data_IF_191329846964
#
_entry.id   IF_191329846964
#
_cell.length_a   1.000
_cell.length_b   1.000
_cell.length_c   1.000
_cell.angle_alpha   90.00
_cell.angle_beta   90.00
_cell.angle_gamma   90.00
#
_symmetry.space_group_name_H-M   'P 1'
#
loop_
_entity.id
_entity.type
_entity.pdbx_description
1 polymer ?
#
# COMPACT_ATOMS: atom_id res chain seq x y z
N UNK A 1 19.44 16.89 7.60
CA UNK A 1 18.36 16.77 6.15
C UNK A 1 18.15 18.19 6.68
N UNK A 2 17.44 18.69 5.41
CA UNK A 2 16.84 20.27 5.36
C UNK A 2 15.39 20.05 5.85
N UNK A 3 14.72 19.10 5.24
CA UNK A 3 13.27 18.20 5.60
C UNK A 3 13.45 17.32 6.86
N UNK A 4 11.99 16.92 6.93
CA UNK A 4 11.38 15.94 7.97
C UNK A 4 11.07 14.81 7.97
N UNK A 5 12.15 14.41 6.46
CA UNK A 5 11.72 12.85 5.58
C UNK A 5 11.91 11.81 6.71
N UNK A 6 12.59 11.96 7.59
CA UNK A 6 12.87 10.82 8.83
C UNK A 6 12.17 10.38 9.21
N UNK A 7 11.35 11.75 9.98
CA UNK A 7 10.17 11.25 10.34
C UNK A 7 8.84 11.37 10.00
N UNK A 8 8.60 11.80 8.62
CA UNK A 8 7.72 11.15 8.05
C UNK A 8 7.38 9.66 7.62
N UNK A 9 9.03 9.23 7.04
CA UNK A 9 8.96 8.12 7.37
C UNK A 9 8.83 7.15 8.69
N UNK A 10 9.01 7.52 9.47
CA UNK A 10 8.46 6.64 11.04
C UNK A 10 7.60 6.69 11.06
N UNK A 11 6.25 7.68 10.36
CA UNK A 11 5.22 8.32 10.57
C UNK A 11 4.50 7.17 9.45
N UNK A 12 5.36 6.97 8.60
CA UNK A 12 4.15 5.82 7.40
C UNK A 12 4.57 4.53 8.07
N UNK A 13 5.57 3.89 8.32
CA UNK A 13 6.28 2.92 8.82
C UNK A 13 5.17 2.50 10.06
N UNK A 14 4.91 3.31 10.89
CA UNK A 14 3.48 3.49 12.44
C UNK A 14 2.55 2.97 11.59
N UNK A 15 2.36 3.67 10.21
CA UNK A 15 0.70 3.58 9.92
C UNK A 15 0.28 2.44 9.25
N UNK A 16 1.86 1.91 8.52
CA UNK A 16 1.49 0.12 8.23
C UNK A 16 1.49 -0.68 8.91
N UNK A 17 2.64 -0.75 9.87
CA UNK A 17 2.51 -1.83 11.22
C UNK A 17 1.19 -1.83 11.38
N UNK A 18 0.60 -0.78 11.88
CA UNK A 18 -0.94 -0.50 12.29
C UNK A 18 -2.24 -1.11 11.82
N UNK A 19 -1.54 -0.81 10.32
CA UNK A 19 -2.91 -1.20 9.16
C UNK A 19 -2.47 -3.08 8.86
N UNK A 20 -1.04 -3.58 9.10
CA UNK A 20 -1.25 -4.93 9.58
C UNK A 20 -1.88 -5.58 10.68
N UNK A 21 -1.41 -4.77 11.58
CA UNK A 21 -1.96 -5.47 12.78
C UNK A 21 -3.78 -5.39 13.26
N UNK A 22 -4.43 -4.45 12.55
CA UNK A 22 -5.61 -4.37 12.63
C UNK A 22 -6.71 -4.39 11.18
N UNK A 23 -5.87 -4.43 10.45
CA UNK A 23 -6.91 -4.77 8.59
C UNK A 23 -6.14 -6.49 8.56
N UNK A 24 -5.24 -6.36 8.49
CA UNK A 24 -4.39 -7.67 7.84
C UNK A 24 -4.47 -9.14 8.53
N UNK A 25 -5.00 -8.93 9.71
CA UNK A 25 -5.09 -9.82 10.44
C UNK A 25 -6.17 -10.70 10.35
N UNK A 26 -6.40 -11.61 9.49
CA UNK A 26 -7.81 -12.17 8.91
C UNK A 26 -7.44 -13.89 9.94
N UNK A 27 -8.23 -14.19 10.84
CA UNK A 27 -8.02 -15.83 10.91
C UNK A 27 -7.38 -16.91 10.58
N UNK A 28 -7.39 -16.25 9.13
CA UNK A 28 -6.77 -17.63 8.18
C UNK A 28 -5.45 -16.95 7.50
N UNK A 29 -5.35 -15.43 7.33
CA UNK A 29 -4.11 -15.36 6.82
C UNK A 29 -4.02 -14.68 4.80
N UNK A 30 -5.43 -15.07 4.48
CA UNK A 30 -5.34 -14.33 3.21
C UNK A 30 -5.82 -13.05 3.32
N UNK A 31 -4.80 -11.98 2.41
CA UNK A 31 -5.12 -10.46 2.52
C UNK A 31 -6.10 -10.46 1.39
N UNK A 32 -6.81 -9.75 1.26
CA UNK A 32 -7.27 -8.90 0.21
C UNK A 32 -6.34 -8.70 -0.65
N UNK A 33 -5.14 -8.06 -0.59
CA UNK A 33 -4.45 -7.83 -1.33
C UNK A 33 -3.53 -9.36 -1.94
N UNK A 34 -3.31 -10.23 -1.48
CA UNK A 34 -2.66 -11.45 -1.81
C UNK A 34 -3.71 -12.03 -3.12
N UNK A 35 -5.04 -12.28 -2.77
CA UNK A 35 -6.42 -12.26 -3.57
C UNK A 35 -6.06 -11.28 -4.93
N UNK A 36 -5.97 -10.18 -5.05
CA UNK A 36 -5.98 -9.43 -6.35
C UNK A 36 -4.67 -9.61 -6.82
N UNK A 37 -3.57 -9.59 -6.02
CA UNK A 37 -2.64 -9.89 -6.65
C UNK A 37 -1.97 -11.18 -7.01
N UNK A 38 -2.89 -12.73 -7.06
CA UNK A 38 -2.91 -13.59 -7.88
C UNK A 38 -3.81 -13.46 -8.80
N UNK A 39 -4.74 -12.80 -8.97
CA UNK A 39 -5.68 -12.47 -10.30
C UNK A 39 -4.42 -11.42 -11.07
N UNK A 40 -3.37 -11.28 -10.96
CA UNK A 40 -2.61 -10.80 -12.09
C UNK A 40 -2.42 -9.01 -11.99
N UNK A 41 -4.04 -8.45 -11.31
CA UNK A 41 -4.21 -7.03 -10.83
C UNK A 41 -3.70 -6.02 -9.86
N UNK A 42 -2.68 -6.67 -9.31
CA UNK A 42 -2.18 -6.15 -7.88
C UNK A 42 -1.52 -4.34 -8.50
N UNK A 43 -0.32 -4.47 -9.17
CA UNK A 43 0.00 -3.58 -9.61
C UNK A 43 -1.34 -2.30 -9.97
N UNK A 44 -2.21 -3.03 -10.61
CA UNK A 44 -3.32 -1.91 -11.47
C UNK A 44 -4.13 -1.60 -10.51
N UNK A 45 -4.20 -2.35 -9.37
CA UNK A 45 -4.93 -1.63 -8.22
C UNK A 45 -4.33 -0.63 -7.10
N UNK A 46 -2.81 -1.06 -6.97
CA UNK A 46 -2.05 -0.27 -6.29
C UNK A 46 -1.98 1.06 -6.79
N UNK A 47 -1.86 1.17 -8.14
CA UNK A 47 -1.80 2.93 -8.77
C UNK A 47 -3.23 3.26 -8.87
N UNK A 48 -4.18 2.89 -8.63
CA UNK A 48 -5.78 3.22 -9.05
C UNK A 48 -5.85 3.76 -7.47
N UNK A 49 -5.62 3.20 -6.31
CA UNK A 49 -5.43 3.65 -5.16
C UNK A 49 -4.32 5.02 -4.91
N UNK A 50 -3.73 4.93 -5.56
CA UNK A 50 -2.28 5.93 -5.82
C UNK A 50 -3.04 7.40 -6.06
N UNK A 51 -4.09 7.07 -7.22
CA UNK A 51 -4.39 8.41 -7.85
C UNK A 51 -6.22 8.66 -6.85
N UNK A 52 -6.74 7.76 -6.16
CA UNK A 52 -7.80 8.08 -5.40
C UNK A 52 -7.36 8.65 -4.46
N UNK A 53 -6.13 8.32 -3.86
CA UNK A 53 -5.98 9.37 -2.49
C UNK A 53 -4.97 10.91 -2.64
N UNK A 54 -4.63 10.83 -4.06
CA UNK A 54 -4.31 12.04 -4.52
C UNK A 54 -5.53 12.73 -4.65
N UNK A 55 -6.59 12.08 -5.37
CA UNK A 55 -7.56 13.02 -5.91
C UNK A 55 -8.60 13.36 -4.83
N UNK A 56 -8.15 12.93 -3.25
CA UNK A 56 -9.03 13.04 -2.77
C UNK A 56 -8.65 14.10 -1.39
N UNK A 57 -6.84 14.46 -1.61
CA UNK A 57 -6.37 15.20 -0.63
C UNK A 57 -7.12 16.62 -0.52
N UNK A 58 -7.26 16.74 0.42
CA UNK A 58 -8.04 18.37 0.48
C UNK A 58 -9.13 18.70 0.17
N UNK A 59 -10.13 17.35 -0.33
CA UNK A 59 -11.31 16.88 -0.56
C UNK A 59 -12.16 16.70 0.75
N UNK A 60 -11.52 15.14 1.61
CA UNK A 60 -12.16 14.60 2.92
C UNK A 60 -11.10 15.22 3.84
N UNK A 61 -11.85 15.50 4.58
CA UNK A 61 -11.53 15.90 5.94
C UNK A 61 -10.43 16.70 5.92
N UNK A 62 -10.75 17.81 5.06
CA UNK A 62 -9.64 18.48 4.71
C UNK A 62 -7.86 18.22 4.24
N UNK A 63 -7.04 18.81 4.21
CA UNK A 63 -5.50 18.70 4.17
C UNK A 63 -5.09 17.34 4.54
N UNK A 64 -5.91 16.36 5.09
CA UNK A 64 -5.37 15.36 5.87
C UNK A 64 -4.03 14.37 5.57
N UNK A 65 -3.11 14.06 6.39
CA UNK A 65 -2.14 13.77 6.11
C UNK A 65 -2.13 12.27 6.13
N UNK A 66 -2.95 11.65 6.19
CA UNK A 66 -3.46 10.16 6.08
C UNK A 66 -3.48 10.12 4.60
N UNK A 67 -3.69 10.62 4.05
CA UNK A 67 -4.11 10.43 2.17
C UNK A 67 -2.48 10.42 1.85
N UNK A 68 -1.45 11.10 2.15
CA UNK A 68 -0.15 11.43 1.81
C UNK A 68 0.24 9.69 2.39
N UNK A 69 0.31 9.51 3.41
CA UNK A 69 0.59 8.15 4.50
C UNK A 69 0.15 7.03 3.36
N UNK A 70 -1.09 7.46 2.74
CA UNK A 70 -1.74 5.92 1.96
C UNK A 70 -1.09 6.27 0.77
N UNK A 71 -0.90 7.14 -0.11
CA UNK A 71 -0.04 7.19 -1.03
C UNK A 71 0.87 6.77 -1.08
N UNK A 72 2.31 6.87 0.03
CA UNK A 72 3.44 6.13 0.45
C UNK A 72 3.06 4.70 0.30
N UNK A 73 2.22 4.02 1.26
CA UNK A 73 1.88 2.90 1.25
C UNK A 73 1.49 2.01 0.18
N UNK A 74 0.76 2.49 -1.21
CA UNK A 74 -0.06 2.10 -1.86
C UNK A 74 1.25 1.73 -3.00
N UNK A 75 1.96 2.83 -2.70
CA UNK A 75 3.62 2.81 -3.91
C UNK A 75 4.20 2.14 -3.44
N UNK A 76 4.73 1.93 -2.11
CA UNK A 76 5.69 0.56 -1.47
C UNK A 76 5.02 -1.02 -2.51
N UNK A 77 3.62 -1.10 -2.06
CA UNK A 77 2.51 -2.04 -2.98
C UNK A 77 2.90 -2.17 -3.89
N UNK A 78 2.37 -1.26 -4.93
CA UNK A 78 2.92 -1.28 -6.42
C UNK A 78 4.56 -1.58 -6.84
N UNK A 79 5.32 -0.99 -5.66
CA UNK A 79 6.74 -1.72 -6.10
C UNK A 79 6.99 -2.99 -6.15
N UNK A 80 6.24 -3.60 -5.14
CA UNK A 80 6.65 -5.25 -4.85
C UNK A 80 5.99 -5.51 -6.04
N UNK A 81 4.65 -5.55 -6.84
CA UNK A 81 3.92 -5.78 -7.79
C UNK A 81 4.51 -5.68 -8.89
N UNK A 82 5.18 -4.38 -8.66
CA UNK A 82 6.22 -3.86 -10.40
C UNK A 82 7.35 -5.08 -10.18
N UNK A 83 7.74 -5.53 -9.34
CA UNK A 83 9.32 -6.59 -9.20
C UNK A 83 8.23 -7.75 -9.47
N UNK A 84 7.39 -8.43 -9.15
CA UNK A 84 6.36 -9.74 -9.27
C UNK A 84 6.20 -9.72 -10.57
N UNK A 85 5.90 -8.40 -11.17
CA UNK A 85 5.37 -8.34 -12.54
C UNK A 85 6.94 -8.75 -13.76
N UNK A 86 7.78 -7.77 -13.57
CA UNK A 86 8.90 -7.41 -14.07
C UNK A 86 9.99 -8.56 -14.13
N UNK A 87 9.95 -9.61 -13.09
CA UNK A 87 10.74 -10.63 -12.38
C UNK A 87 10.70 -12.20 -13.40
N UNK A 88 9.49 -12.45 -14.06
CA UNK A 88 8.48 -13.49 -14.55
C UNK A 88 8.34 -14.26 -13.51
N UNK A 89 8.13 -13.52 -12.36
CA UNK A 89 7.88 -15.11 -11.12
C UNK A 89 6.24 -15.10 -10.47
N UNK A 90 6.00 -16.07 -10.77
CA UNK A 90 4.49 -16.74 -9.90
C UNK A 90 4.70 -16.34 -8.74
N UNK A 91 4.63 -15.95 -8.12
CA UNK A 91 4.24 -15.84 -6.15
C UNK A 91 3.69 -17.31 -5.99
N UNK A 92 4.78 -17.72 -5.25
CA UNK A 92 4.46 -19.37 -4.60
C UNK A 92 2.32 -18.71 -3.76
N UNK A 93 1.74 -19.64 -4.38
CA UNK A 93 0.35 -20.07 -4.06
C UNK A 93 0.73 -21.09 -2.81
N UNK A 94 0.41 -20.08 -1.46
CA UNK A 94 0.71 -20.67 -0.42
C UNK A 94 -0.57 -21.91 -0.50
N UNK A 95 -0.82 -23.17 -1.20
CA UNK A 95 -1.41 -24.45 -0.75
C UNK A 95 -1.12 -25.06 0.49
#
# INVERSE_FOLDING_TARGET
MKFNEHTNLNDVLDYIEKTYSGHYTSENGIQSMDLISSSGRGLDFCLGNVMKYAARYGKKNGANKIDLMKIIHYTLLAMNEHDIKESNETRPTNT
#
